data_IF_938239700998
#
_entry.id   IF_938239700998
#
_cell.length_a   1.000
_cell.length_b   1.000
_cell.length_c   1.000
_cell.angle_alpha   90.00
_cell.angle_beta   90.00
_cell.angle_gamma   90.00
#
_symmetry.space_group_name_H-M   'P 1'
#
loop_
_entity.id
_entity.type
_entity.pdbx_description
1 polymer ?
#
# COMPACT_ATOMS: atom_id res chain seq x y z
N UNK A 1 -14.46 -10.91 9.88
CA UNK A 1 -13.13 -10.30 9.12
C UNK A 1 -13.61 -8.37 9.06
N UNK A 2 -12.88 -7.67 9.50
CA UNK A 2 -13.25 -6.24 9.19
C UNK A 2 -12.87 -5.66 8.34
N UNK A 3 -13.35 -5.19 7.06
CA UNK A 3 -13.46 -4.34 6.16
C UNK A 3 -12.51 -3.33 6.11
N UNK A 4 -12.46 -2.56 5.11
CA UNK A 4 -11.02 -1.31 5.11
C UNK A 4 -11.63 0.02 5.79
N UNK A 5 -13.39 -0.36 5.39
CA UNK A 5 -14.10 1.23 6.43
C UNK A 5 -14.11 1.00 7.92
N UNK A 6 -14.21 0.07 8.46
CA UNK A 6 -14.16 -0.41 9.56
C UNK A 6 -12.67 -0.63 10.59
N UNK A 7 -12.06 -0.15 9.56
CA UNK A 7 -10.40 -0.31 9.88
C UNK A 7 -10.13 1.48 10.07
N UNK A 8 -10.68 2.21 8.60
CA UNK A 8 -10.51 3.51 8.59
C UNK A 8 -11.16 3.97 9.99
N UNK A 9 -12.36 3.81 10.30
CA UNK A 9 -13.19 4.06 11.35
C UNK A 9 -12.61 4.05 12.64
N UNK A 10 -11.93 2.56 12.84
CA UNK A 10 -10.86 2.78 14.12
C UNK A 10 -9.95 2.98 14.31
N UNK A 11 -9.09 3.35 13.37
CA UNK A 11 -7.66 4.00 13.08
C UNK A 11 -7.89 5.41 13.57
N UNK A 12 -9.52 6.27 13.15
CA UNK A 12 -9.25 7.22 13.17
C UNK A 12 -9.86 7.98 14.92
N UNK A 13 -10.69 7.20 15.34
CA UNK A 13 -10.69 6.59 17.18
C UNK A 13 -9.86 6.79 17.81
N UNK A 14 -8.89 5.85 17.30
CA UNK A 14 -7.92 5.80 18.05
C UNK A 14 -6.83 6.77 18.33
N UNK A 15 -6.10 7.26 16.80
CA UNK A 15 -5.31 8.54 16.71
C UNK A 15 -6.10 9.73 16.73
N UNK A 16 -7.57 9.91 17.22
CA UNK A 16 -7.72 11.67 17.24
C UNK A 16 -7.99 12.21 16.23
N UNK A 17 -8.42 11.17 15.37
CA UNK A 17 -9.18 12.20 14.25
C UNK A 17 -7.97 12.19 12.81
N UNK A 18 -8.99 12.13 11.21
CA UNK A 18 -8.14 11.30 10.39
C UNK A 18 -6.54 12.30 10.17
N UNK A 19 -6.02 13.69 10.48
CA UNK A 19 -5.09 13.65 10.46
C UNK A 19 -3.96 13.10 10.93
N UNK A 20 -3.91 12.65 12.09
CA UNK A 20 -2.97 12.12 13.36
C UNK A 20 -2.97 10.44 13.03
N UNK A 21 -4.22 9.99 12.07
CA UNK A 21 -4.80 8.67 11.69
C UNK A 21 -3.43 8.84 10.60
N UNK A 22 -3.66 9.87 9.45
CA UNK A 22 -2.31 9.57 8.57
C UNK A 22 -1.40 9.61 8.34
N UNK A 23 -1.02 10.40 9.18
CA UNK A 23 0.34 10.67 9.90
C UNK A 23 1.23 9.39 10.67
N UNK A 24 0.39 8.49 11.34
CA UNK A 24 0.56 7.15 11.71
C UNK A 24 0.89 6.67 10.30
N UNK A 25 -0.26 6.27 9.91
CA UNK A 25 -0.15 5.32 8.85
C UNK A 25 0.74 5.38 7.48
N UNK A 26 1.77 6.67 7.44
CA UNK A 26 2.52 7.45 6.71
C UNK A 26 3.89 6.85 7.26
N UNK A 27 3.40 6.93 8.58
CA UNK A 27 5.13 6.46 9.41
C UNK A 27 4.89 4.79 9.35
N UNK A 28 4.14 4.05 9.53
CA UNK A 28 3.98 2.46 9.23
C UNK A 28 4.48 2.32 8.00
N UNK A 29 3.48 3.05 6.92
CA UNK A 29 4.20 2.56 5.80
C UNK A 29 5.91 2.10 4.91
N UNK A 30 6.26 3.81 6.29
CA UNK A 30 8.05 3.84 6.02
C UNK A 30 8.36 2.44 7.03
N UNK A 31 7.73 2.23 7.69
CA UNK A 31 8.38 1.01 8.93
C UNK A 31 8.33 0.07 8.04
N UNK A 32 7.15 -0.60 7.65
CA UNK A 32 7.10 -1.68 6.56
C UNK A 32 7.89 -1.55 5.30
N UNK A 33 8.12 -0.51 4.48
CA UNK A 33 9.37 -0.46 3.37
C UNK A 33 10.56 -1.11 3.82
N UNK A 34 11.08 -0.56 5.35
CA UNK A 34 12.04 -0.78 5.58
C UNK A 34 12.44 -2.59 6.16
N UNK A 35 11.42 -2.98 6.10
CA UNK A 35 11.07 -3.96 7.21
C UNK A 35 11.46 -5.30 6.18
N UNK A 36 10.36 -4.80 4.90
CA UNK A 36 10.82 -5.57 3.58
C UNK A 36 12.34 -6.01 2.85
N UNK A 37 12.57 -4.54 2.60
CA UNK A 37 14.24 -4.78 2.09
C UNK A 37 15.12 -5.19 2.82
N UNK A 38 14.90 -5.26 4.31
CA UNK A 38 15.81 -5.89 5.04
C UNK A 38 15.42 -7.56 5.41
N UNK A 39 14.44 -8.00 4.83
CA UNK A 39 13.81 -9.53 4.92
C UNK A 39 13.68 -10.25 3.57
N UNK A 40 14.13 -9.55 2.76
CA UNK A 40 14.12 -9.83 1.39
C UNK A 40 15.60 -10.14 1.17
N UNK A 41 16.14 -9.24 1.48
CA UNK A 41 18.03 -9.38 1.62
C UNK A 41 18.44 -10.29 2.11
N UNK A 42 17.20 -10.70 3.59
CA UNK A 42 18.12 -12.28 4.26
C UNK A 42 17.25 -12.97 3.92
N UNK A 43 16.95 -12.95 2.36
CA UNK A 43 15.58 -14.20 1.81
C UNK A 43 14.74 -14.45 2.98
N UNK A 44 14.04 -14.39 3.77
CA UNK A 44 13.08 -14.25 4.74
C UNK A 44 12.13 -14.03 4.69
N UNK A 45 10.71 -15.41 4.12
CA UNK A 45 9.58 -15.62 3.99
C UNK A 45 8.63 -14.44 4.29
N UNK A 46 9.00 -13.53 5.31
CA UNK A 46 8.02 -12.78 6.02
C UNK A 46 7.92 -11.25 5.42
N UNK A 47 8.78 -10.91 4.36
CA UNK A 47 8.53 -9.90 3.76
C UNK A 47 7.22 -9.83 3.33
N UNK A 48 6.65 -11.01 2.63
CA UNK A 48 5.40 -11.11 2.49
C UNK A 48 4.04 -10.42 3.34
N UNK A 49 4.49 -10.82 4.08
CA UNK A 49 3.60 -10.48 5.53
C UNK A 49 3.65 -8.74 5.53
N UNK A 50 4.87 -8.16 5.37
CA UNK A 50 5.06 -6.94 5.14
C UNK A 50 4.28 -6.33 4.28
N UNK A 51 4.63 -7.12 2.87
CA UNK A 51 3.73 -6.38 1.76
C UNK A 51 2.51 -6.42 2.08
N UNK A 52 1.62 -7.62 2.39
CA UNK A 52 0.50 -7.65 2.95
C UNK A 52 -0.13 -6.51 3.69
N UNK A 53 0.45 -6.31 4.98
CA UNK A 53 0.29 -4.92 5.71
C UNK A 53 0.35 -3.43 5.11
N UNK A 54 1.58 -3.44 4.33
CA UNK A 54 1.68 -2.23 3.59
C UNK A 54 0.48 -1.65 2.44
N UNK A 55 -0.04 -3.37 1.57
CA UNK A 55 -1.53 -3.04 1.25
C UNK A 55 -2.59 -2.46 1.74
N UNK A 56 -2.26 -3.39 3.16
CA UNK A 56 -3.76 -2.22 3.77
C UNK A 56 -4.06 -0.71 3.86
N UNK A 57 -2.41 -0.81 4.51
CA UNK A 57 -2.30 0.72 4.83
C UNK A 57 -2.50 1.84 3.39
N UNK A 58 -2.00 1.09 2.44
CA UNK A 58 -2.74 1.99 0.70
C UNK A 58 -4.01 1.83 0.34
N UNK A 59 -4.60 0.80 0.89
CA UNK A 59 -6.02 0.81 0.91
C UNK A 59 -7.16 1.82 1.43
N UNK A 60 -6.48 1.49 3.27
CA UNK A 60 -7.34 3.14 4.12
C UNK A 60 -7.14 4.24 3.65
N UNK A 61 -5.77 4.92 3.11
CA UNK A 61 -5.23 6.19 2.29
C UNK A 61 -6.26 6.52 0.86
N UNK A 62 -6.03 5.18 0.33
CA UNK A 62 -7.19 5.37 -1.06
C UNK A 62 -8.39 5.86 -0.25
N UNK A 63 -9.18 4.66 0.77
CA UNK A 63 -10.78 5.20 1.17
C UNK A 63 -11.02 5.96 1.78
N UNK A 64 -9.82 7.00 2.90
CA UNK A 64 -9.57 8.45 2.89
C UNK A 64 -9.94 9.42 2.20
N UNK A 65 -9.57 9.04 0.59
CA UNK A 65 -9.56 10.25 -0.04
C UNK A 65 -10.86 10.03 -1.25
N UNK A 66 -11.56 9.17 -0.31
CA UNK A 66 -12.94 9.05 -1.31
C UNK A 66 -12.52 7.96 -2.27
N UNK A 67 -11.52 7.40 -2.51
CA UNK A 67 -11.31 5.86 -4.00
C UNK A 67 -11.82 4.93 -3.02
N UNK A 68 -12.72 4.42 -3.59
CA UNK A 68 -13.32 2.97 -3.19
C UNK A 68 -12.49 2.03 -3.94
N UNK A 69 -12.29 0.53 -3.72
CA UNK A 69 -12.06 -0.57 -4.05
C UNK A 69 -12.24 -0.77 -5.99
N UNK A 70 -13.29 -0.21 -6.44
CA UNK A 70 -13.65 -0.35 -7.93
C UNK A 70 -12.38 0.38 -8.70
N UNK A 71 -12.23 1.88 -8.22
CA UNK A 71 -11.33 2.55 -8.39
C UNK A 71 -9.89 2.38 -8.02
N UNK A 72 -9.44 1.48 -7.16
CA UNK A 72 -8.21 0.86 -6.69
C UNK A 72 -8.04 0.05 -7.84
N UNK A 73 -9.21 -0.94 -8.58
CA UNK A 73 -8.95 -1.82 -9.05
C UNK A 73 -8.42 -1.25 -10.78
N UNK A 74 -9.35 -0.68 -10.49
CA UNK A 74 -9.26 0.66 -12.32
C UNK A 74 -7.83 0.63 -12.05
N UNK A 75 -7.00 1.71 -11.44
CA UNK A 75 -6.31 2.14 -11.02
C UNK A 75 -4.57 1.29 -11.34
N UNK A 76 -4.74 0.23 -10.82
CA UNK A 76 -3.97 -1.07 -10.41
C UNK A 76 -4.14 -1.28 -12.14
N UNK A 77 -4.90 -1.40 -12.92
CA UNK A 77 -4.86 -1.86 -14.36
C UNK A 77 -4.18 -0.89 -15.38
N UNK A 78 -4.42 0.27 -15.04
CA UNK A 78 -3.68 1.55 -15.77
C UNK A 78 -2.12 1.34 -15.29
N UNK A 79 -2.09 1.19 -13.82
CA UNK A 79 -0.72 0.75 -13.95
C UNK A 79 0.42 -0.53 -14.38
N UNK A 80 -0.29 -1.38 -14.39
CA UNK A 80 0.27 -2.49 -15.20
C UNK A 80 0.69 -2.41 -16.26
N UNK A 81 -0.49 -1.90 -17.09
CA UNK A 81 -0.35 -1.38 -18.48
C UNK A 81 1.14 -0.37 -19.04
N UNK A 82 0.90 0.46 -17.61
CA UNK A 82 2.80 1.55 -17.76
C UNK A 82 3.82 0.57 -17.40
N UNK A 83 2.99 -0.60 -16.27
CA UNK A 83 4.86 -1.27 -16.45
C UNK A 83 5.48 -2.21 -17.02
N UNK A 84 4.19 -2.68 -17.91
CA UNK A 84 4.65 -3.37 -18.92
C UNK A 84 4.95 -2.35 -20.15
N UNK A 85 4.76 -1.56 -20.62
CA UNK A 85 5.48 -0.54 -21.64
C UNK A 85 6.82 -0.48 -21.02
N UNK A 86 6.96 0.02 -19.49
CA UNK A 86 8.73 0.59 -19.19
C UNK A 86 9.33 -1.18 -19.43
N UNK A 87 8.77 -2.26 -19.12
CA UNK A 87 9.79 -3.67 -19.22
C UNK A 87 9.80 -3.47 -21.07
N UNK A 88 9.06 -3.19 -21.63
CA UNK A 88 8.81 -3.65 -23.18
C UNK A 88 9.84 -2.38 -24.03
N UNK A 89 9.93 -1.52 -23.49
CA UNK A 89 10.97 -0.36 -23.73
C UNK A 89 12.17 -0.22 -23.42
N UNK A 90 12.78 -1.23 -22.61
CA UNK A 90 14.03 -1.15 -21.87
C UNK A 90 14.34 -1.99 -22.91
N UNK A 91 13.95 -3.20 -23.67
CA UNK A 91 14.63 -4.07 -24.18
C UNK A 91 15.13 -3.87 -25.52
N UNK A 92 15.13 -2.23 -26.26
CA UNK A 92 15.36 -1.50 -27.26
C UNK A 92 16.83 -0.88 -27.72
N UNK A 93 17.72 -0.89 -26.15
CA UNK A 93 19.21 -0.31 -26.08
C UNK A 93 20.27 -1.40 -25.76
N UNK A 94 20.50 -2.11 -26.48
CA UNK A 94 21.76 -2.61 -26.27
C UNK A 94 22.25 -2.60 -27.59
#
# INVERSE_FOLDING_TARGET
MATVEEIVEASEKKDGGKGKANEYTLNSMKEHAEEIAGLFGKNDGHWKDECADMMIHCLVLFKREGIDEIKVLELLEKRKERFMEKIKGNTGSS
#
